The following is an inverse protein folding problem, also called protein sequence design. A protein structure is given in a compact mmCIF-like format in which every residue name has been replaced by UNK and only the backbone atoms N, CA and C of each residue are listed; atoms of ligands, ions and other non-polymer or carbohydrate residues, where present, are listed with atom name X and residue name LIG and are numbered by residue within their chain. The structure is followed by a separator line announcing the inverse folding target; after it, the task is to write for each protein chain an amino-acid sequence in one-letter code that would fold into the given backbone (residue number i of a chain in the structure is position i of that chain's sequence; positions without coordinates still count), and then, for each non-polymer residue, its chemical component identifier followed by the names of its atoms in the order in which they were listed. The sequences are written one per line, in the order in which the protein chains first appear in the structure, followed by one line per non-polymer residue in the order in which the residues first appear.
data_IF_647799088615
#
_entry.id   IF_647799088615
#
_cell.length_a   1.000
_cell.length_b   1.000
_cell.length_c   1.000
_cell.angle_alpha   90.00
_cell.angle_beta   90.00
_cell.angle_gamma   90.00
#
_symmetry.space_group_name_H-M   'P 1'
#
loop_
_entity.id
_entity.type
_entity.pdbx_description
1 polymer ?
#
# COMPACT_ATOMS: atom_id res chain seq x y z
N UNK A 1 -20.59 7.95 27.09
CA UNK A 1 -19.36 7.04 26.39
C UNK A 1 -20.04 6.01 25.63
N UNK A 2 -21.50 5.47 25.72
CA UNK A 2 -22.38 4.89 24.99
C UNK A 2 -22.40 5.47 23.62
N UNK A 3 -22.62 6.79 22.71
CA UNK A 3 -22.83 6.97 21.23
C UNK A 3 -21.45 6.59 20.92
N UNK A 4 -20.32 6.57 20.68
CA UNK A 4 -19.08 6.25 20.09
C UNK A 4 -18.99 4.95 19.65
N UNK A 5 -19.46 4.06 21.07
CA UNK A 5 -19.82 2.82 20.70
C UNK A 5 -20.72 2.33 19.44
N UNK A 6 -21.64 2.92 19.56
CA UNK A 6 -22.99 2.57 18.61
C UNK A 6 -22.54 2.87 17.11
N UNK A 7 -21.99 4.18 17.41
CA UNK A 7 -21.77 4.47 15.72
C UNK A 7 -20.62 3.37 15.41
N UNK A 8 -19.63 3.26 16.18
CA UNK A 8 -18.64 2.19 15.78
C UNK A 8 -19.05 0.93 15.40
N UNK A 9 -19.99 0.96 16.15
CA UNK A 9 -20.83 -1.16 15.54
C UNK A 9 -21.57 -0.92 15.01
N UNK A 10 -22.54 0.17 14.69
CA UNK A 10 -22.87 -0.07 13.29
C UNK A 10 -22.08 0.79 11.84
N UNK A 11 -21.07 1.33 11.80
CA UNK A 11 -20.54 1.86 11.06
C UNK A 11 -19.58 0.49 10.57
N UNK A 12 -19.26 -0.68 11.83
CA UNK A 12 -18.68 -1.85 11.51
C UNK A 12 -19.49 -2.73 10.69
N UNK A 13 -20.86 -2.79 11.10
CA UNK A 13 -21.58 -3.38 10.48
C UNK A 13 -22.23 -3.14 8.87
N UNK A 14 -22.48 -1.95 8.88
CA UNK A 14 -22.19 -1.55 7.46
C UNK A 14 -21.27 -1.68 6.45
N UNK A 15 -19.97 -1.40 6.84
CA UNK A 15 -19.01 -1.90 5.89
C UNK A 15 -18.44 -3.40 5.92
N UNK A 16 -19.16 -4.32 7.06
CA UNK A 16 -18.72 -5.89 6.40
C UNK A 16 -20.03 -5.84 5.66
N UNK A 17 -20.89 -5.78 5.50
CA UNK A 17 -21.86 -5.94 4.55
C UNK A 17 -21.66 -5.21 3.39
N UNK A 18 -20.87 -3.84 2.98
CA UNK A 18 -20.07 -3.61 2.26
C UNK A 18 -18.94 -4.78 1.25
N UNK A 19 -18.22 -5.48 2.44
CA UNK A 19 -17.17 -6.31 1.78
C UNK A 19 -17.67 -7.58 1.28
N UNK A 20 -18.73 -8.00 2.13
CA UNK A 20 -19.66 -8.81 1.68
C UNK A 20 -20.58 -9.35 0.34
N UNK A 21 -20.47 -7.41 0.44
CA UNK A 21 -21.48 -7.38 -0.83
C UNK A 21 -20.46 -7.17 -2.76
N UNK A 22 -19.05 -6.91 -1.95
CA UNK A 22 -18.44 -6.43 -3.27
C UNK A 22 -17.52 -7.98 -3.47
N UNK A 23 -17.39 -8.63 -2.04
CA UNK A 23 -17.45 -10.25 -2.79
C UNK A 23 -17.61 -11.17 -3.47
N UNK A 24 -19.21 -11.18 -3.36
CA UNK A 24 -20.39 -11.61 -4.32
C UNK A 24 -20.23 -10.90 -5.69
N UNK A 25 -20.51 -9.62 -5.69
CA UNK A 25 -20.54 -8.88 -7.15
C UNK A 25 -18.67 -9.94 -7.80
N UNK A 26 -17.88 -9.89 -6.99
CA UNK A 26 -16.60 -10.32 -7.77
C UNK A 26 -16.43 -11.68 -8.55
N UNK A 27 -17.53 -12.68 -7.64
CA UNK A 27 -17.20 -13.98 -7.79
C UNK A 27 -18.41 -14.25 -9.23
N UNK A 28 -19.07 -13.23 -9.14
CA UNK A 28 -20.38 -12.95 -10.24
C UNK A 28 -19.60 -12.34 -11.38
N UNK A 29 -18.61 -11.43 -11.59
CA UNK A 29 -18.17 -10.61 -12.34
C UNK A 29 -17.15 -11.73 -13.09
N UNK A 30 -16.72 -12.61 -12.18
CA UNK A 30 -15.43 -13.81 -12.62
C UNK A 30 -16.45 -14.94 -13.26
N UNK A 31 -17.36 -15.11 -12.61
CA UNK A 31 -18.52 -16.48 -13.80
C UNK A 31 -18.67 -15.93 -14.87
N UNK A 32 -19.08 -14.76 -14.77
CA UNK A 32 -19.60 -14.19 -16.49
C UNK A 32 -18.22 -14.01 -17.16
N UNK A 33 -17.00 -13.97 -16.77
CA UNK A 33 -15.49 -13.64 -17.18
C UNK A 33 -15.47 -12.43 -17.78
N UNK A 34 -16.25 -11.29 -17.06
CA UNK A 34 -16.34 -9.85 -16.55
C UNK A 34 -14.99 -9.10 -16.43
N UNK A 35 -14.24 -8.23 -17.04
CA UNK A 35 -13.07 -7.61 -16.17
C UNK A 35 -13.71 -7.34 -14.51
N UNK A 36 -12.51 -7.79 -13.75
CA UNK A 36 -12.94 -7.73 -12.23
C UNK A 36 -12.57 -6.17 -11.35
N UNK A 37 -10.88 -5.63 -12.13
CA UNK A 37 -10.28 -4.85 -11.29
C UNK A 37 -10.39 -3.62 -11.18
N UNK A 38 -11.97 -2.98 -11.06
CA UNK A 38 -12.67 -2.27 -10.52
C UNK A 38 -13.10 -2.77 -9.48
N UNK A 39 -14.34 -3.73 -9.36
CA UNK A 39 -14.59 -4.09 -8.12
C UNK A 39 -13.26 -4.81 -6.80
N UNK A 40 -12.63 -5.33 -7.58
CA UNK A 40 -11.40 -5.74 -7.06
C UNK A 40 -10.71 -4.61 -6.12
N UNK A 41 -10.46 -3.82 -7.02
CA UNK A 41 -9.63 -2.31 -6.20
C UNK A 41 -10.64 -1.68 -5.50
N UNK A 42 -11.75 -1.28 -5.40
CA UNK A 42 -12.78 -0.94 -4.27
C UNK A 42 -13.15 -2.19 -3.27
N UNK A 43 -13.14 -2.67 -3.38
CA UNK A 43 -12.85 -4.14 -2.59
C UNK A 43 -11.54 -4.01 -1.88
N UNK A 44 -10.47 -3.84 -2.39
CA UNK A 44 -9.01 -3.96 -1.68
C UNK A 44 -9.33 -2.22 -0.46
N UNK A 45 -9.95 -1.39 -1.44
CA UNK A 45 -9.55 -0.29 -0.63
C UNK A 45 -10.74 -0.36 0.30
N UNK A 46 -11.52 -0.78 0.43
CA UNK A 46 -12.21 -1.01 1.94
C UNK A 46 -11.84 -1.73 2.81
N UNK A 47 -10.93 -2.59 2.58
CA UNK A 47 -10.61 -3.39 3.34
C UNK A 47 -8.93 -3.24 4.20
N UNK A 48 -8.63 -2.08 3.57
CA UNK A 48 -7.68 -1.04 3.77
C UNK A 48 -8.74 0.07 4.62
N UNK A 49 -9.40 0.40 4.88
CA UNK A 49 -9.75 1.14 5.78
C UNK A 49 -10.36 0.80 6.93
N UNK A 50 -10.39 -0.72 6.84
CA UNK A 50 -10.69 -1.24 7.37
C UNK A 50 -9.86 -2.25 8.78
N UNK A 51 -8.45 -1.79 7.74
CA UNK A 51 -7.34 -2.36 8.39
C UNK A 51 -7.34 -3.93 8.94
N UNK A 52 -7.75 -4.48 7.81
CA UNK A 52 -7.88 -6.04 7.55
C UNK A 52 -6.89 -6.34 6.92
N UNK A 53 -5.44 -6.11 7.12
CA UNK A 53 -4.01 -6.31 6.26
C UNK A 53 -3.92 -8.04 5.56
N UNK A 54 -4.50 -9.01 6.57
CA UNK A 54 -4.41 -10.08 5.99
C UNK A 54 -5.41 -10.89 4.68
N UNK A 55 -6.55 -10.33 5.17
CA UNK A 55 -7.59 -10.30 3.66
C UNK A 55 -7.74 -9.80 2.75
N UNK A 56 -7.01 -8.52 2.83
CA UNK A 56 -6.43 -7.63 1.59
C UNK A 56 -5.35 -8.59 0.86
N UNK A 57 -4.52 -9.15 1.56
CA UNK A 57 -3.07 -9.71 1.07
C UNK A 57 -3.89 -11.21 -0.15
N UNK A 58 -4.41 -11.57 0.56
CA UNK A 58 -5.27 -13.12 0.54
C UNK A 58 -5.69 -12.84 -0.71
N UNK A 59 -6.53 -11.89 -1.50
CA UNK A 59 -7.58 -11.12 -2.29
C UNK A 59 -6.21 -10.82 -3.20
N UNK A 60 -5.18 -10.30 -3.43
CA UNK A 60 -4.40 -9.95 -4.26
C UNK A 60 -3.67 -11.19 -4.73
N UNK A 61 -3.47 -11.95 -3.78
CA UNK A 61 -3.03 -13.67 -4.31
C UNK A 61 -4.16 -14.14 -5.14
N UNK A 62 -5.23 -14.16 -4.99
CA UNK A 62 -6.29 -14.76 -5.87
C UNK A 62 -6.45 -14.43 -7.01
N UNK A 63 -6.42 -12.53 -7.10
CA UNK A 63 -6.54 -11.87 -8.45
C UNK A 63 -5.30 -11.07 -9.06
N UNK A 64 -4.07 -11.45 -8.65
CA UNK A 64 -3.01 -10.94 -9.44
C UNK A 64 -3.21 -10.01 -10.88
N UNK A 65 -3.74 -11.25 -11.53
CA UNK A 65 -3.90 -10.75 -13.30
C UNK A 65 -4.04 -9.72 -13.05
N UNK A 66 -5.58 -9.64 -12.03
CA UNK A 66 -6.75 -8.08 -12.35
C UNK A 66 -6.39 -7.01 -11.15
N UNK A 67 -5.19 -7.09 -10.74
CA UNK A 67 -4.21 -6.23 -9.97
C UNK A 67 -4.22 -4.90 -10.72
N UNK A 68 -4.49 -3.98 -10.45
CA UNK A 68 -4.00 -2.28 -10.84
C UNK A 68 -3.44 -1.47 -10.10
N UNK A 69 -2.41 -0.60 -10.85
CA UNK A 69 -1.63 0.20 -9.89
C UNK A 69 -2.45 0.32 -8.62
N UNK A 70 -3.40 0.89 -8.52
CA UNK A 70 -4.05 1.64 -7.55
C UNK A 70 -4.06 1.00 -6.31
N UNK A 71 -4.55 -0.63 -6.51
CA UNK A 71 -4.56 -1.24 -5.44
C UNK A 71 -3.26 -1.58 -4.66
N UNK A 72 -2.18 -2.23 -5.68
CA UNK A 72 -0.98 -1.91 -4.70
C UNK A 72 -0.55 -0.94 -4.07
N UNK A 73 -0.64 0.51 -4.31
CA UNK A 73 -0.46 1.54 -3.88
C UNK A 73 -1.35 1.61 -2.38
N UNK A 74 -2.70 1.08 -2.24
CA UNK A 74 -3.41 0.84 -1.08
C UNK A 74 -2.64 -0.08 -0.32
N UNK A 75 -2.37 -1.57 -0.91
CA UNK A 75 -1.92 -2.59 0.34
C UNK A 75 -0.42 -1.93 0.15
N UNK A 76 0.65 -1.48 -0.71
CA UNK A 76 1.67 -0.64 -0.12
C UNK A 76 1.28 0.02 1.26
N UNK A 77 0.65 1.04 1.40
CA UNK A 77 0.40 2.16 2.65
C UNK A 77 -0.38 1.16 3.70
N UNK A 78 -1.33 -0.13 3.68
CA UNK A 78 -2.07 -0.51 4.58
C UNK A 78 -0.78 -1.37 4.92
N UNK A 79 0.12 -2.09 4.23
CA UNK A 79 1.69 -2.67 4.99
C UNK A 79 2.24 -1.53 6.14
N UNK A 80 2.44 -0.56 5.49
CA UNK A 80 2.91 0.55 6.47
C UNK A 80 2.51 0.74 7.48
N UNK A 81 1.37 1.03 7.58
CA UNK A 81 0.53 1.09 9.34
C UNK A 81 0.86 0.33 9.99
N UNK A 82 0.85 -1.33 9.32
CA UNK A 82 0.98 -2.61 10.15
C UNK A 82 2.37 -2.94 10.16
N UNK A 83 3.17 -1.95 9.77
CA UNK A 83 4.44 -2.00 10.22
C UNK A 83 5.52 -3.63 9.16
N UNK A 84 4.79 -4.00 8.33
CA UNK A 84 5.27 -5.27 7.67
C UNK A 84 6.13 -4.16 6.45
N UNK A 85 7.28 -4.05 6.52
CA UNK A 85 8.14 -3.54 5.70
C UNK A 85 8.17 -4.74 4.69
N UNK A 86 8.64 -5.98 4.93
CA UNK A 86 8.87 -6.76 3.85
C UNK A 86 7.98 -7.04 2.63
N UNK A 87 6.71 -7.15 3.18
CA UNK A 87 5.47 -6.86 2.28
C UNK A 87 5.27 -5.77 1.47
N UNK A 88 5.51 -4.70 2.26
CA UNK A 88 5.35 -3.52 1.62
C UNK A 88 6.45 -3.03 0.39
N UNK A 89 7.63 -4.09 0.44
CA UNK A 89 8.85 -3.76 -0.72
C UNK A 89 8.24 -4.68 -1.74
N UNK A 90 8.16 -5.80 -0.99
CA UNK A 90 7.31 -7.15 -2.26
C UNK A 90 6.98 -6.62 -3.20
N UNK A 91 5.50 -5.63 -2.55
CA UNK A 91 4.73 -5.25 -3.53
C UNK A 91 4.86 -4.50 -4.13
N UNK A 92 5.74 -3.50 -3.77
CA UNK A 92 6.61 -2.29 -4.59
C UNK A 92 7.36 -2.19 -5.87
N UNK A 93 8.17 -4.08 -5.46
CA UNK A 93 8.83 -4.57 -6.78
C UNK A 93 7.96 -5.18 -7.46
N UNK A 94 6.98 -5.90 -6.99
CA UNK A 94 5.69 -6.49 -8.02
C UNK A 94 5.32 -4.94 -8.91
N UNK A 95 4.92 -3.95 -8.35
CA UNK A 95 4.24 -3.08 -8.80
C UNK A 95 5.38 -2.46 -9.94
N UNK A 96 6.33 -2.10 -9.61
CA UNK A 96 7.26 -1.50 -10.45
C UNK A 96 7.55 -2.56 -12.10
N UNK A 97 7.97 -4.29 -11.76
CA UNK A 97 7.90 -5.35 -12.93
C UNK A 97 6.68 -5.45 -13.68
N UNK A 98 5.59 -5.18 -13.04
CA UNK A 98 4.01 -5.12 -13.57
C UNK A 98 3.67 -3.78 -14.50
N UNK A 99 4.22 -2.43 -14.25
CA UNK A 99 4.01 -1.72 -14.74
C UNK A 99 5.25 -0.18 -14.18
N UNK A 100 6.46 -0.44 -15.23
CA UNK A 100 7.34 0.34 -14.68
C UNK A 100 7.65 2.17 -15.02
N UNK A 101 6.11 2.41 -15.32
CA UNK A 101 6.32 3.98 -15.34
C UNK A 101 4.93 4.73 -14.27
N UNK A 102 4.48 3.67 -13.40
CA UNK A 102 3.89 3.76 -12.33
C UNK A 102 4.94 4.39 -10.96
N UNK A 103 4.70 5.18 -10.91
CA UNK A 103 5.29 5.88 -9.34
C UNK A 103 4.63 5.91 -8.15
N UNK A 104 4.82 5.41 -7.79
CA UNK A 104 3.69 5.60 -6.04
C UNK A 104 4.45 7.69 -5.77
N UNK A 105 3.27 8.07 -5.12
CA UNK A 105 2.55 9.17 -4.60
C UNK A 105 3.93 9.17 -3.07
N UNK A 106 4.17 10.80 -3.19
CA UNK A 106 5.26 11.30 -2.33
C UNK A 106 4.83 10.76 -1.10
N UNK A 107 3.34 10.85 -0.41
CA UNK A 107 3.18 10.16 1.03
C UNK A 107 3.14 8.85 1.02
N UNK A 108 3.14 8.07 -0.22
CA UNK A 108 3.80 6.13 0.27
C UNK A 108 4.74 6.44 0.25
N UNK A 109 5.56 6.91 -0.62
CA UNK A 109 6.94 6.92 -0.17
C UNK A 109 7.34 7.08 1.05
N UNK A 110 6.81 8.55 1.60
CA UNK A 110 7.26 8.79 3.27
C UNK A 110 6.41 8.19 3.97
N UNK A 111 5.21 6.98 3.78
CA UNK A 111 5.50 5.85 4.80
C UNK A 111 6.34 4.83 4.94
N UNK A 112 6.54 3.91 3.75
CA UNK A 112 7.42 3.50 3.82
C UNK A 112 9.00 3.75 3.85
N UNK A 113 9.46 4.89 4.09
CA UNK A 113 10.77 5.15 4.64
C UNK A 113 10.32 5.63 5.96
N UNK A 114 9.48 6.21 6.94
CA UNK A 114 9.01 6.14 8.16
C UNK A 114 9.08 4.24 8.58
N UNK A 115 8.35 3.63 7.63
CA UNK A 115 8.56 1.87 8.75
C UNK A 115 10.01 1.63 8.57
N UNK A 116 10.84 1.85 7.07
CA UNK A 116 12.03 1.36 7.40
C UNK A 116 12.81 2.03 8.12
N UNK A 117 12.62 2.85 8.79
CA UNK A 117 13.36 3.67 9.98
C UNK A 117 13.44 3.11 10.82
N UNK A 118 11.89 3.28 11.60
CA UNK A 118 11.42 2.43 13.11
C UNK A 118 12.09 0.80 12.71
N UNK A 119 12.11 0.47 11.88
CA UNK A 119 13.16 -0.77 11.71
C UNK A 119 14.72 -1.34 11.91
N UNK A 120 14.96 0.13 11.70
CA UNK A 120 16.49 -0.16 11.38
C UNK A 120 17.02 -0.46 9.89
N UNK A 121 15.90 -0.30 8.97
CA UNK A 121 16.28 -1.38 8.00
C UNK A 121 16.66 0.12 6.65
N UNK A 122 17.07 1.16 7.04
CA UNK A 122 17.56 2.49 6.19
C UNK A 122 18.84 2.01 5.58
N UNK A 123 19.59 1.32 5.26
CA UNK A 123 20.45 0.92 5.05
C UNK A 123 20.35 1.87 3.78
N UNK A 124 22.06 2.56 3.61
CA UNK A 124 21.94 3.92 2.13
C UNK A 124 21.85 3.25 0.99
N UNK A 125 21.71 2.35 0.59
CA UNK A 125 21.54 1.41 -1.11
C UNK A 125 20.11 1.61 -1.03
N UNK A 126 19.17 1.37 0.07
CA UNK A 126 17.92 1.39 0.02
C UNK A 126 17.34 2.79 -0.91
N UNK A 127 17.76 3.80 -0.45
CA UNK A 127 17.54 5.54 -0.85
C UNK A 127 18.11 5.15 -2.26
N UNK A 128 18.85 5.05 -2.78
CA UNK A 128 19.17 4.67 -4.06
C UNK A 128 18.48 3.55 -5.13
N UNK A 129 18.64 2.59 -4.39
CA UNK A 129 17.92 1.98 -5.65
C UNK A 129 15.77 1.81 -5.51
N UNK A 130 15.70 2.31 -4.48
CA UNK A 130 14.41 2.19 -4.49
C UNK A 130 13.38 3.61 -4.50
N UNK A 131 13.87 4.48 -4.23
CA UNK A 131 13.56 6.06 -4.55
C UNK A 131 13.88 6.71 -5.90
N UNK A 132 12.57 6.50 -6.28
CA UNK A 132 12.46 8.01 -8.10
C UNK A 132 13.49 9.12 -7.49
N UNK A 133 14.30 9.67 -8.66
CA UNK A 133 15.43 10.71 -7.53
C UNK A 133 14.76 12.05 -7.26
N UNK A 134 12.93 12.21 -7.59
CA UNK A 134 12.75 13.24 -6.81
C UNK A 134 12.02 13.03 -5.35
N UNK A 135 12.04 11.92 -5.27
CA UNK A 135 11.29 11.50 -3.55
C UNK A 135 12.76 11.61 -2.39
N UNK A 136 14.32 11.27 -2.73
CA UNK A 136 15.27 11.53 -2.18
C UNK A 136 15.55 13.37 -1.71
N UNK A 137 14.92 13.84 -2.59
CA UNK A 137 15.20 15.60 -1.94
C UNK A 137 13.94 15.71 -1.18
N UNK A 138 12.75 15.07 -1.48
CA UNK A 138 11.73 15.45 -0.51
C UNK A 138 12.58 15.03 1.01
N UNK A 139 12.74 13.80 1.04
CA UNK A 139 12.96 13.27 2.31
C UNK A 139 14.26 13.72 2.84
N UNK A 140 15.46 14.40 2.31
CA UNK A 140 16.24 15.46 2.72
C UNK A 140 16.03 16.55 3.20
N UNK A 141 14.97 17.18 2.40
CA UNK A 141 14.19 18.48 2.60
C UNK A 141 13.57 18.49 4.28
N UNK A 142 12.91 17.49 3.96
CA UNK A 142 11.98 16.98 5.03
C UNK A 142 12.83 16.51 6.48
N UNK A 143 14.08 16.75 7.13
CA UNK A 143 15.12 16.44 8.31
C UNK A 143 14.92 14.76 8.54
N UNK A 144 14.33 13.89 7.47
CA UNK A 144 14.07 12.54 7.57
C UNK A 144 14.78 11.80 6.98
N UNK A 145 15.97 12.26 6.70
CA UNK A 145 17.38 11.64 6.08
C UNK A 145 18.71 12.17 6.71
N UNK A 146 19.52 11.68 8.30
CA UNK A 146 19.83 12.09 8.84
C UNK A 146 20.66 10.79 9.37
N UNK A 147 22.48 11.44 8.58
CA UNK A 147 23.75 10.28 8.50
C UNK A 147 24.20 10.21 7.19
N UNK A 148 24.89 9.35 6.66
CA UNK A 148 25.92 8.73 5.76
C UNK A 148 24.87 8.28 4.43
N UNK A 149 23.95 8.36 4.76
CA UNK A 149 22.77 7.56 4.39
C UNK A 149 22.45 9.20 2.77
N UNK A 150 22.28 10.12 3.75
CA UNK A 150 22.10 11.78 3.08
C UNK A 150 23.59 12.21 2.22
N UNK A 151 24.43 11.98 2.16
CA UNK A 151 25.99 11.95 1.65
C UNK A 151 26.16 11.72 0.89
N UNK A 152 26.01 10.16 0.14
CA UNK A 152 26.01 8.98 -1.03
C UNK A 152 25.31 9.42 -1.97
N UNK A 153 24.08 10.12 -1.74
CA UNK A 153 22.93 10.35 -2.49
C UNK A 153 23.32 11.33 -3.47
N UNK A 154 23.31 12.72 -2.55
CA UNK A 154 23.42 13.94 -3.10
C UNK A 154 25.05 13.90 -4.11
N UNK A 155 26.06 12.96 -3.77
CA UNK A 155 27.11 13.06 -4.63
C UNK A 155 26.80 12.20 -6.10
N UNK A 156 25.57 11.18 -6.44
CA UNK A 156 25.69 10.39 -6.92
C UNK A 156 24.51 11.40 -8.30
N UNK A 157 24.59 12.69 -7.84
CA UNK A 157 23.28 13.39 -8.69
C UNK A 157 24.10 15.05 -9.20
#
# INVERSE_FOLDING_TARGET
PTSACNVFLSTFQILDGKVLALESRLAELKADSKPVGATLKQLILTLCAEEKLDRALELKKQHEADMVAGSYAALIHLCCRHDNVEEALNLKRELSRKDSSVSLDSSKYVALVKVLTKQGRLEGEWCTRHCQGNIVKVLTKQGRLEGECALDTVRAT
#
